data_IF_197952936741
#
_entry.id   IF_197952936741
#
_cell.length_a   1.000
_cell.length_b   1.000
_cell.length_c   1.000
_cell.angle_alpha   90.00
_cell.angle_beta   90.00
_cell.angle_gamma   90.00
#
_symmetry.space_group_name_H-M   'P 1'
#
loop_
_entity.id
_entity.type
_entity.pdbx_description
1 polymer ?
#
# COMPACT_ATOMS: atom_id res chain seq x y z
N UNK A 1 7.72 16.96 -21.94
CA UNK A 1 7.52 15.32 -21.08
C UNK A 1 7.56 14.73 -22.24
N UNK A 2 9.14 13.86 -22.63
CA UNK A 2 9.62 12.82 -23.48
C UNK A 2 7.82 11.83 -23.47
N UNK A 3 7.44 10.92 -24.06
CA UNK A 3 6.92 9.90 -23.98
C UNK A 3 7.97 8.86 -23.23
N UNK A 4 7.50 8.35 -22.20
CA UNK A 4 7.88 7.13 -21.23
C UNK A 4 7.22 5.67 -22.18
N UNK A 5 7.90 5.20 -22.51
CA UNK A 5 7.80 4.32 -23.79
C UNK A 5 7.20 2.97 -22.57
N UNK A 6 5.92 2.21 -23.53
CA UNK A 6 5.31 1.47 -23.29
C UNK A 6 5.61 -0.17 -23.86
N UNK A 7 5.22 -1.14 -23.01
CA UNK A 7 5.60 -2.82 -23.35
C UNK A 7 4.23 -3.50 -22.70
N UNK A 8 3.99 -4.72 -23.37
CA UNK A 8 3.55 -5.67 -23.09
C UNK A 8 4.09 -6.65 -22.43
N UNK A 9 3.98 -7.11 -21.12
CA UNK A 9 4.73 -8.42 -20.55
C UNK A 9 3.79 -9.77 -20.75
N UNK A 10 4.07 -10.71 -20.89
CA UNK A 10 3.26 -11.60 -21.00
C UNK A 10 3.79 -12.97 -19.89
N UNK A 11 3.06 -13.90 -18.97
CA UNK A 11 3.66 -14.87 -18.16
C UNK A 11 3.39 -16.13 -18.53
N UNK A 12 3.71 -17.39 -18.09
CA UNK A 12 3.48 -18.34 -19.02
C UNK A 12 2.09 -19.17 -18.52
N UNK A 13 1.15 -18.50 -18.06
CA UNK A 13 -0.38 -18.60 -18.23
C UNK A 13 -0.97 -17.80 -19.19
N UNK A 14 -0.17 -16.84 -19.96
CA UNK A 14 -0.90 -16.03 -20.95
C UNK A 14 -1.55 -15.36 -20.33
N UNK A 15 -1.40 -14.35 -19.23
CA UNK A 15 -1.74 -13.48 -18.80
C UNK A 15 -0.80 -12.26 -19.31
N UNK A 16 -1.35 -11.03 -19.49
CA UNK A 16 -1.12 -9.92 -20.08
C UNK A 16 -0.65 -8.56 -18.95
N UNK A 17 0.33 -7.98 -18.71
CA UNK A 17 0.18 -7.09 -18.15
C UNK A 17 1.09 -5.42 -18.96
N UNK A 18 -0.03 -4.42 -19.04
CA UNK A 18 0.77 -3.11 -19.95
C UNK A 18 1.05 -2.11 -19.32
N UNK A 19 2.86 -2.34 -19.21
CA UNK A 19 3.52 -1.62 -18.80
C UNK A 19 4.13 -0.24 -18.93
N UNK A 20 4.50 0.97 -18.39
CA UNK A 20 5.82 1.57 -18.63
C UNK A 20 7.37 1.15 -18.48
N UNK A 21 7.95 1.43 -19.48
CA UNK A 21 9.62 1.02 -19.28
C UNK A 21 10.13 2.65 -18.85
N UNK A 22 10.14 2.52 -16.92
CA UNK A 22 10.83 3.42 -16.66
C UNK A 22 11.95 3.41 -16.43
N UNK A 23 12.74 2.83 -16.96
CA UNK A 23 14.47 2.78 -17.45
C UNK A 23 14.62 1.10 -17.65
N UNK A 24 15.89 1.40 -17.93
CA UNK A 24 16.76 0.25 -18.67
C UNK A 24 18.23 0.35 -18.03
N UNK A 25 19.00 -0.55 -17.45
CA UNK A 25 20.32 -0.88 -17.47
C UNK A 25 20.65 -2.05 -18.43
N UNK A 26 22.02 -1.56 -18.59
CA UNK A 26 23.13 -3.16 -19.03
C UNK A 26 23.72 -3.40 -18.05
N UNK A 27 23.89 -5.11 -17.48
CA UNK A 27 24.46 -5.34 -16.43
C UNK A 27 24.82 -6.95 -17.11
N UNK A 28 26.02 -6.93 -16.94
CA UNK A 28 26.93 -8.77 -17.54
C UNK A 28 26.33 -8.91 -18.71
N UNK A 29 26.18 -8.20 -19.66
CA UNK A 29 25.82 -8.45 -21.26
C UNK A 29 24.15 -8.56 -21.74
N UNK A 30 23.81 -8.35 -20.19
CA UNK A 30 22.01 -8.73 -20.44
C UNK A 30 21.43 -7.23 -20.14
N UNK A 31 20.22 -6.75 -20.64
CA UNK A 31 19.62 -5.34 -20.64
C UNK A 31 19.06 -5.79 -19.87
N UNK A 32 18.15 -5.07 -18.61
CA UNK A 32 17.04 -5.06 -17.64
C UNK A 32 16.38 -3.96 -18.07
N UNK A 33 15.20 -4.10 -17.84
CA UNK A 33 13.84 -2.72 -17.41
C UNK A 33 13.19 -2.84 -16.16
N UNK A 34 12.78 -1.44 -15.79
CA UNK A 34 12.38 -1.52 -14.54
C UNK A 34 10.74 -1.63 -15.13
N UNK A 35 9.99 -2.00 -15.13
CA UNK A 35 8.44 -1.97 -15.40
C UNK A 35 7.93 -1.44 -14.34
N UNK A 36 6.44 -0.26 -15.01
CA UNK A 36 5.81 0.15 -13.85
C UNK A 36 4.60 -0.47 -14.47
N UNK A 37 3.40 -0.68 -13.98
CA UNK A 37 2.19 -1.11 -14.75
C UNK A 37 1.54 0.04 -14.97
N UNK A 38 1.04 0.42 -16.27
CA UNK A 38 -0.13 1.32 -16.17
C UNK A 38 -1.32 1.53 -15.35
N UNK A 39 -1.88 0.35 -15.33
CA UNK A 39 -2.87 0.38 -14.01
C UNK A 39 -2.67 0.04 -12.96
N UNK A 40 -3.25 0.60 -11.91
CA UNK A 40 -3.29 0.48 -10.53
C UNK A 40 -2.87 -1.07 -9.91
N UNK A 41 -1.91 -1.56 -9.25
CA UNK A 41 -1.86 -2.99 -8.98
C UNK A 41 -2.63 -2.81 -7.77
N UNK A 42 -3.63 -4.15 -7.91
CA UNK A 42 -4.70 -4.34 -6.10
C UNK A 42 -4.13 -5.25 -5.02
N UNK A 43 -4.27 -5.07 -3.98
CA UNK A 43 -4.04 -5.86 -2.99
C UNK A 43 -5.47 -6.50 -1.96
N UNK A 44 -5.40 -7.84 -1.43
CA UNK A 44 -6.82 -8.07 -1.30
C UNK A 44 -6.10 -8.66 0.18
N UNK A 45 -6.62 -8.05 1.35
CA UNK A 45 -6.75 -8.43 2.76
C UNK A 45 -7.71 -8.80 3.69
N UNK A 46 -7.84 -10.16 4.10
CA UNK A 46 -8.96 -10.68 4.94
C UNK A 46 -8.57 -10.06 6.48
N UNK A 47 -9.80 -9.59 6.98
CA UNK A 47 -9.44 -9.68 8.34
C UNK A 47 -10.44 -11.07 9.11
N UNK A 48 -9.77 -11.55 9.84
CA UNK A 48 -10.22 -12.46 10.93
C UNK A 48 -11.04 -12.07 11.70
N UNK A 49 -12.13 -12.49 12.30
CA UNK A 49 -13.43 -12.99 13.09
C UNK A 49 -12.76 -11.58 14.33
N UNK A 50 -11.38 -12.12 14.70
CA UNK A 50 -10.76 -11.78 16.21
C UNK A 50 -9.72 -11.70 15.84
N UNK A 51 -9.15 -11.05 14.75
CA UNK A 51 -8.02 -10.69 14.21
C UNK A 51 -7.52 -9.16 14.47
N UNK A 52 -6.48 -8.27 15.17
CA UNK A 52 -6.62 -7.10 14.61
C UNK A 52 -5.36 -6.88 14.16
N UNK A 53 -4.91 -7.35 13.27
CA UNK A 53 -4.09 -7.24 11.70
C UNK A 53 -4.77 -8.39 10.63
N UNK A 54 -4.55 -7.96 9.53
CA UNK A 54 -5.48 -8.56 8.56
C UNK A 54 -4.20 -9.02 7.92
N UNK A 55 -4.87 -10.46 7.20
CA UNK A 55 -3.51 -10.98 6.60
C UNK A 55 -4.11 -10.57 4.83
N UNK A 56 -2.38 -10.64 3.98
CA UNK A 56 -2.66 -10.45 2.89
C UNK A 56 -3.12 -11.65 1.95
N UNK A 57 -3.85 -11.55 1.10
CA UNK A 57 -4.01 -13.18 0.28
C UNK A 57 -3.35 -12.73 -1.40
N UNK A 58 -2.52 -13.50 -1.71
CA UNK A 58 -1.84 -13.44 -3.04
C UNK A 58 -1.83 -15.04 -3.24
N UNK A 59 -2.66 -15.96 -2.93
CA UNK A 59 -2.51 -17.34 -3.59
C UNK A 59 -4.05 -17.52 -4.72
N UNK A 60 -3.81 -17.60 -5.40
CA UNK A 60 -4.74 -17.86 -6.66
C UNK A 60 -5.91 -18.74 -6.18
N UNK A 61 -5.87 -19.95 -5.79
CA UNK A 61 -7.17 -20.38 -4.82
C UNK A 61 -8.02 -20.08 -3.95
N UNK A 62 -6.85 -19.14 -3.12
CA UNK A 62 -8.17 -18.47 -2.01
C UNK A 62 -8.72 -16.83 -2.98
N UNK A 63 -8.06 -15.80 -3.51
CA UNK A 63 -8.43 -15.10 -4.27
C UNK A 63 -9.80 -15.37 -5.26
N UNK A 64 -9.80 -16.89 -6.11
CA UNK A 64 -10.54 -16.78 -7.00
C UNK A 64 -12.43 -17.25 -6.39
N UNK A 65 -12.50 -17.26 -4.89
CA UNK A 65 -13.54 -16.86 -5.14
C UNK A 65 -14.63 -15.74 -4.39
N UNK A 66 -13.46 -14.58 -4.16
CA UNK A 66 -13.73 -13.67 -3.79
C UNK A 66 -14.09 -12.68 -5.19
N UNK A 67 -13.24 -13.24 -6.35
CA UNK A 67 -13.32 -12.30 -7.67
C UNK A 67 -15.09 -11.49 -7.74
N UNK A 68 -15.65 -12.70 -8.00
CA UNK A 68 -17.07 -12.12 -8.42
C UNK A 68 -17.43 -11.53 -7.12
N UNK A 69 -17.30 -11.04 -6.63
CA UNK A 69 -17.83 -9.68 -5.35
C UNK A 69 -17.00 -8.79 -5.31
N UNK A 70 -15.71 -8.61 -5.59
CA UNK A 70 -14.69 -7.95 -5.37
C UNK A 70 -14.93 -7.36 -6.72
N UNK A 71 -15.11 -7.68 -7.77
CA UNK A 71 -15.10 -7.08 -9.20
C UNK A 71 -16.85 -6.34 -8.85
N UNK A 72 -17.69 -6.59 -8.40
CA UNK A 72 -18.69 -6.23 -8.63
C UNK A 72 -18.80 -4.63 -7.96
N UNK A 73 -18.33 -4.77 -6.17
CA UNK A 73 -17.84 -3.60 -5.67
C UNK A 73 -17.52 -2.57 -6.06
N UNK A 74 -15.81 -3.20 -7.13
CA UNK A 74 -15.12 -2.03 -7.50
C UNK A 74 -15.79 -1.54 -8.60
N UNK A 75 -16.56 -2.05 -9.55
CA UNK A 75 -17.86 -1.71 -10.48
C UNK A 75 -18.55 -0.47 -9.83
N UNK A 76 -18.96 -1.06 -8.82
CA UNK A 76 -19.52 0.37 -7.78
C UNK A 76 -19.16 2.28 -8.24
N UNK A 77 -17.50 1.57 -7.85
CA UNK A 77 -16.60 2.95 -7.67
C UNK A 77 -15.80 3.32 -9.17
N UNK A 78 -16.84 1.99 -10.45
CA UNK A 78 -16.62 2.49 -12.04
C UNK A 78 -15.14 2.13 -11.87
N UNK A 79 -14.77 1.16 -11.55
CA UNK A 79 -13.29 0.35 -11.47
C UNK A 79 -13.41 -0.44 -11.87
N UNK A 80 -12.88 -1.44 -13.06
CA UNK A 80 -12.47 -2.63 -13.51
C UNK A 80 -11.70 -3.41 -13.12
N UNK A 81 -11.31 -4.50 -12.01
CA UNK A 81 -10.45 -5.43 -11.89
C UNK A 81 -9.73 -6.44 -13.04
N UNK A 82 -8.65 -6.52 -13.18
CA UNK A 82 -8.20 -6.98 -14.36
C UNK A 82 -7.42 -8.28 -13.43
N UNK A 83 -7.49 -9.41 -14.10
CA UNK A 83 -6.61 -10.79 -13.97
C UNK A 83 -5.26 -10.40 -14.65
N UNK A 84 -4.59 -9.78 -14.68
CA UNK A 84 -3.07 -9.44 -15.03
C UNK A 84 -1.96 -10.24 -14.49
N UNK A 85 -0.59 -10.25 -15.82
CA UNK A 85 0.37 -10.92 -15.50
C UNK A 85 0.91 -10.65 -14.46
N UNK A 86 1.89 -11.17 -13.29
CA UNK A 86 2.43 -10.66 -12.32
C UNK A 86 1.74 -10.05 -11.29
N UNK A 87 0.81 -9.45 -11.04
CA UNK A 87 -0.18 -8.62 -10.16
C UNK A 87 -1.72 -8.71 -10.83
N UNK A 88 -2.70 -8.53 -10.03
CA UNK A 88 -3.75 -8.09 -10.27
C UNK A 88 -3.90 -6.44 -10.36
N UNK A 89 -4.42 -5.85 -11.25
CA UNK A 89 -4.41 -4.24 -11.63
C UNK A 89 -5.68 -3.82 -11.45
N UNK A 90 -6.33 -2.44 -11.44
CA UNK A 90 -8.18 -2.14 -11.63
C UNK A 90 -7.64 -0.94 -12.71
N UNK A 91 -8.44 -1.27 -13.69
CA UNK A 91 -8.64 0.24 -14.68
C UNK A 91 -9.73 1.06 -14.08
N UNK A 92 -9.74 2.67 -14.47
CA UNK A 92 -10.68 3.19 -14.18
C UNK A 92 -10.23 4.66 -13.65
N UNK A 93 -10.68 5.36 -12.98
CA UNK A 93 -10.70 6.90 -12.41
C UNK A 93 -10.34 5.97 -10.68
N UNK A 94 -8.90 6.44 -10.13
CA UNK A 94 -9.10 5.61 -8.41
C UNK A 94 -9.72 6.70 -8.15
N UNK A 95 -10.36 6.93 -6.76
CA UNK A 95 -10.43 7.78 -5.64
C UNK A 95 -9.81 8.38 -5.05
N UNK A 96 -10.39 9.75 -4.68
CA UNK A 96 -8.86 10.73 -4.25
C UNK A 96 -8.85 9.96 -2.84
N UNK A 97 -7.15 10.36 -2.50
CA UNK A 97 -6.88 9.85 -1.42
C UNK A 97 -6.93 10.90 -0.51
N UNK A 98 -8.12 10.40 0.67
CA UNK A 98 -8.08 11.43 2.00
C UNK A 98 -6.76 11.22 2.93
N UNK A 99 -6.53 12.14 2.20
CA UNK A 99 -5.51 13.29 3.75
C UNK A 99 -5.71 13.04 4.88
N UNK A 100 -4.54 12.35 5.47
CA UNK A 100 -5.56 12.76 7.37
C UNK A 100 -5.45 14.01 7.56
N UNK A 101 -6.67 14.52 8.22
CA UNK A 101 -7.04 15.53 8.44
C UNK A 101 -6.04 15.93 10.22
N UNK A 102 -5.14 14.86 11.05
CA UNK A 102 -4.80 15.26 11.96
C UNK A 102 -3.29 15.86 12.47
N UNK A 103 -2.91 16.84 10.95
CA UNK A 103 -1.80 17.70 11.89
C UNK A 103 -2.33 19.39 11.99
N UNK A 104 -3.89 19.19 12.66
CA UNK A 104 -3.99 20.60 13.19
C UNK A 104 -4.13 21.03 14.31
N UNK A 105 -4.04 20.27 15.38
CA UNK A 105 -3.76 20.45 16.51
C UNK A 105 -2.67 20.33 18.24
N UNK A 106 -1.82 20.85 16.98
CA UNK A 106 -0.66 21.08 18.14
C UNK A 106 0.19 22.67 17.92
N UNK A 107 -0.37 23.27 17.91
CA UNK A 107 -0.34 24.64 17.34
C UNK A 107 -1.32 26.18 18.08
N UNK A 108 -1.66 25.72 19.10
CA UNK A 108 -2.44 26.93 19.85
C UNK A 108 -1.62 26.74 21.56
N UNK A 109 -0.63 28.00 21.37
CA UNK A 109 -0.39 28.83 22.78
C UNK A 109 -1.11 29.55 23.63
N UNK A 110 -0.71 29.42 24.93
CA UNK A 110 -0.49 30.50 26.06
C UNK A 110 -1.37 31.56 26.00
N UNK A 111 -1.82 31.95 27.28
CA UNK A 111 -2.16 33.35 28.44
C UNK A 111 -3.52 33.54 28.05
N UNK A 112 -4.02 33.13 29.51
CA UNK A 112 -4.41 34.24 30.54
C UNK A 112 -5.44 35.11 30.49
N UNK A 113 -6.48 34.92 31.75
CA UNK A 113 -7.21 35.67 32.77
C UNK A 113 -8.36 35.27 33.28
N UNK A 114 -8.12 35.61 34.47
CA UNK A 114 -8.87 35.52 35.62
C UNK A 114 -10.18 36.50 35.52
N UNK A 115 -11.22 36.74 36.52
CA UNK A 115 -10.81 36.37 38.17
C UNK A 115 -12.27 35.92 38.37
N UNK A 116 -11.95 35.10 39.89
CA UNK A 116 -12.53 35.37 41.35
C UNK A 116 -13.87 34.88 41.75
N UNK A 117 -14.23 34.30 42.17
CA UNK A 117 -14.49 34.11 43.65
C UNK A 117 -15.50 33.58 44.14
N UNK A 118 -14.61 32.80 45.81
CA UNK A 118 -15.58 32.58 46.45
C UNK A 118 -16.55 31.02 46.37
N UNK A 119 -16.88 29.85 47.03
CA UNK A 119 -16.74 30.09 48.96
C UNK A 119 -16.17 28.49 49.11
N UNK A 120 -15.61 28.43 50.61
CA UNK A 120 -15.85 27.48 51.29
C UNK A 120 -15.08 25.77 51.42
N UNK A 121 -14.23 25.92 52.80
CA UNK A 121 -13.19 25.32 53.30
C UNK A 121 -13.47 23.64 53.69
N UNK A 122 -12.54 22.98 54.12
CA UNK A 122 -12.61 21.36 53.51
C UNK A 122 -12.61 20.54 54.96
N UNK A 123 -13.16 19.14 54.22
CA UNK A 123 -13.65 17.86 55.23
C UNK A 123 -12.12 17.23 54.50
N UNK A 124 -11.31 16.55 55.52
CA UNK A 124 -10.47 15.25 55.87
C UNK A 124 -11.20 14.01 55.33
N UNK A 125 -10.13 13.72 54.26
CA UNK A 125 -9.68 11.66 54.37
C UNK A 125 -10.44 10.67 54.71
N UNK A 126 -11.02 10.01 54.45
CA UNK A 126 -11.11 8.44 54.50
C UNK A 126 -10.79 7.82 53.02
N UNK A 127 -10.52 7.34 52.25
CA UNK A 127 -9.92 5.72 52.86
C UNK A 127 -10.41 4.69 52.21
N UNK A 128 -10.67 4.64 50.55
CA UNK A 128 -10.57 3.24 49.79
C UNK A 128 -10.88 3.97 48.26
N UNK A 129 -9.65 4.18 47.88
CA UNK A 129 -9.14 3.66 46.43
C UNK A 129 -10.21 2.39 45.96
N UNK A 130 -10.99 2.53 44.98
CA UNK A 130 -11.71 1.85 44.65
C UNK A 130 -10.77 1.34 43.42
N UNK A 131 -11.14 0.11 42.98
CA UNK A 131 -10.23 -0.66 42.12
C UNK A 131 -10.62 -0.69 40.62
N UNK A 132 -11.43 0.97 40.50
CA UNK A 132 -12.11 1.07 39.30
C UNK A 132 -11.18 2.47 38.62
N UNK A 133 -10.77 2.64 38.77
CA UNK A 133 -9.61 4.09 38.51
C UNK A 133 -8.29 3.06 37.64
N UNK A 134 -8.34 2.22 37.76
CA UNK A 134 -7.23 1.62 36.51
C UNK A 134 -7.68 1.91 35.37
N UNK A 135 -7.83 3.06 34.76
CA UNK A 135 -8.17 3.42 33.31
C UNK A 135 -6.78 2.36 32.60
N UNK A 136 -7.75 2.03 31.45
CA UNK A 136 -7.11 0.71 30.45
C UNK A 136 -5.74 1.60 30.11
N UNK A 137 -4.21 1.66 30.64
CA UNK A 137 -3.52 2.32 29.74
C UNK A 137 -4.28 1.66 28.25
N UNK A 138 -4.36 2.90 27.49
CA UNK A 138 -4.03 2.81 26.43
C UNK A 138 -2.96 1.62 25.58
N UNK A 139 -3.36 0.55 25.71
CA UNK A 139 -2.68 -0.15 24.43
C UNK A 139 -3.02 0.37 23.48
N UNK A 140 -2.28 1.72 22.72
CA UNK A 140 -2.14 1.91 22.11
C UNK A 140 -0.31 1.18 21.30
N UNK A 141 -0.14 0.22 20.82
CA UNK A 141 0.19 -0.53 20.69
C UNK A 141 -0.55 -1.29 18.99
N UNK A 142 -0.90 -0.66 18.46
CA UNK A 142 -1.54 -0.49 17.26
C UNK A 142 -0.20 -0.27 16.43
N UNK A 143 0.73 -1.38 15.98
CA UNK A 143 1.58 -1.37 14.81
C UNK A 143 -0.10 -1.26 13.18
N UNK A 144 -0.56 0.04 13.41
CA UNK A 144 -1.07 0.14 12.74
C UNK A 144 -0.22 -0.58 11.26
N UNK A 145 -0.63 -1.30 10.09
CA UNK A 145 -0.30 -1.38 8.90
C UNK A 145 0.01 0.04 8.29
N UNK A 146 1.29 0.16 7.85
CA UNK A 146 1.68 2.12 7.75
C UNK A 146 0.50 2.04 6.66
N UNK A 147 -0.64 2.09 6.88
CA UNK A 147 -1.74 2.26 5.79
C UNK A 147 -1.77 3.83 4.90
N UNK A 148 -0.62 4.65 5.14
CA UNK A 148 -0.18 5.40 4.30
C UNK A 148 0.87 5.48 3.33
N UNK A 149 1.02 4.00 2.77
CA UNK A 149 1.23 3.47 1.90
C UNK A 149 0.35 3.16 0.78
N UNK A 150 -0.59 2.62 1.82
CA UNK A 150 -1.96 1.80 0.87
C UNK A 150 -3.22 2.79 0.72
N UNK A 151 -3.90 3.09 -0.31
CA UNK A 151 -5.14 3.53 -0.44
C UNK A 151 -6.04 2.32 -0.48
N UNK A 152 -7.11 2.76 0.32
CA UNK A 152 -8.75 1.76 0.09
C UNK A 152 -9.44 2.17 -0.95
N UNK A 153 -9.82 0.97 -1.91
CA UNK A 153 -10.52 0.86 -2.93
C UNK A 153 -12.22 0.55 -2.98
N UNK A 154 -12.20 -0.22 -2.05
CA UNK A 154 -13.02 -1.17 -1.63
C UNK A 154 -13.56 -2.13 -0.34
N UNK A 155 -14.23 -2.34 0.04
CA UNK A 155 -14.40 -3.55 1.18
C UNK A 155 -15.71 -4.09 0.51
N UNK A 156 -16.10 -5.35 1.28
CA UNK A 156 -16.51 -6.10 0.67
C UNK A 156 -16.99 -7.41 1.87
N UNK A 157 -18.16 -8.20 1.90
CA UNK A 157 -17.71 -9.59 2.56
C UNK A 157 -17.96 -10.44 1.89
N UNK A 158 -17.79 -11.54 2.49
CA UNK A 158 -17.70 -12.76 2.34
C UNK A 158 -17.54 -14.07 2.60
N UNK A 159 -18.63 -15.41 3.10
CA UNK A 159 -18.66 -16.39 3.79
C UNK A 159 -18.41 -15.80 5.11
N UNK A 160 -19.27 -14.50 5.72
CA UNK A 160 -18.63 -13.85 6.87
C UNK A 160 -17.68 -13.35 7.14
N UNK A 161 -16.95 -13.11 6.02
CA UNK A 161 -15.66 -12.82 6.44
C UNK A 161 -14.90 -11.51 5.82
N UNK A 162 -14.96 -10.61 6.38
CA UNK A 162 -14.44 -9.19 5.76
C UNK A 162 -13.31 -9.24 5.12
N UNK A 163 -13.32 -8.16 3.82
CA UNK A 163 -12.10 -8.06 2.86
C UNK A 163 -12.13 -6.54 2.39
N UNK A 164 -10.89 -6.04 2.21
CA UNK A 164 -10.48 -4.80 1.97
C UNK A 164 -9.65 -4.79 0.68
N UNK A 165 -9.67 -3.92 -0.31
CA UNK A 165 -8.89 -4.12 -1.24
C UNK A 165 -8.60 -2.71 -1.57
N UNK A 166 -6.84 -2.35 -1.74
CA UNK A 166 -6.17 -1.94 -2.00
C UNK A 166 -5.35 -2.10 -3.24
N UNK A 167 -4.76 -0.48 -3.25
CA UNK A 167 -3.68 -0.10 -4.43
C UNK A 167 -2.36 0.66 -3.27
N UNK A 168 -1.45 0.11 -3.56
CA UNK A 168 -0.20 0.84 -3.63
C UNK A 168 -0.06 2.69 -3.64
N UNK A 169 0.41 3.59 -2.60
CA UNK A 169 0.35 4.92 -3.02
C UNK A 169 2.00 5.13 -3.30
N UNK A 170 2.66 4.85 -2.01
CA UNK A 170 4.11 5.16 -2.17
C UNK A 170 5.49 3.89 -1.44
N UNK A 171 6.24 3.42 -2.16
CA UNK A 171 6.61 3.94 -3.67
C UNK A 171 5.33 3.22 -4.66
N UNK A 172 5.87 3.86 -5.84
CA UNK A 172 4.81 2.71 -6.41
C UNK A 172 5.21 1.80 -7.41
N UNK A 173 4.17 0.48 -7.08
CA UNK A 173 5.02 -0.90 -7.79
C UNK A 173 5.58 -0.77 -9.32
N UNK A 174 6.69 -1.04 -8.69
CA UNK A 174 7.86 -1.77 -9.94
C UNK A 174 8.83 -3.06 -9.90
N UNK A 175 8.99 -3.41 -10.87
CA UNK A 175 9.38 -4.71 -10.86
C UNK A 175 10.87 -4.92 -11.81
N UNK A 176 11.57 -5.30 -11.78
CA UNK A 176 12.66 -5.82 -12.88
C UNK A 176 12.10 -6.84 -13.84
N UNK A 177 12.51 -6.69 -14.86
CA UNK A 177 12.35 -7.77 -16.16
C UNK A 177 13.80 -8.15 -16.94
N UNK A 178 13.93 -9.01 -17.93
CA UNK A 178 15.11 -8.87 -18.64
C UNK A 178 14.31 -8.89 -20.32
N UNK A 179 15.23 -7.72 -20.84
CA UNK A 179 14.81 -7.49 -21.97
C UNK A 179 15.09 -8.10 -22.85
N UNK A 180 15.17 -9.23 -23.88
CA UNK A 180 15.24 -9.56 -25.36
C UNK A 180 14.80 -9.18 -26.19
N UNK A 181 15.49 -9.00 -27.20
CA UNK A 181 15.20 -8.06 -28.34
C UNK A 181 14.23 -6.79 -28.35
N UNK A 182 14.29 -6.46 -26.93
CA UNK A 182 13.32 -4.72 -26.80
C UNK A 182 12.03 -5.33 -26.18
N UNK A 183 11.97 -7.05 -26.15
CA UNK A 183 10.44 -7.49 -25.15
C UNK A 183 10.78 -7.96 -23.97
N UNK A 184 10.04 -7.33 -22.57
CA UNK A 184 10.21 -7.90 -21.60
C UNK A 184 9.70 -9.63 -21.83
N UNK A 185 10.64 -10.26 -20.26
CA UNK A 185 10.18 -11.53 -20.24
C UNK A 185 10.74 -11.45 -18.57
N UNK A 186 9.83 -12.06 -18.13
CA UNK A 186 9.92 -12.48 -16.44
C UNK A 186 10.87 -12.74 -16.06
N UNK A 187 11.85 -12.76 -15.22
CA UNK A 187 12.32 -13.59 -14.61
C UNK A 187 11.79 -14.25 -13.53
N UNK A 188 12.64 -15.37 -13.64
CA UNK A 188 12.76 -16.42 -12.36
C UNK A 188 12.98 -15.84 -11.33
N UNK A 189 12.16 -16.29 -9.97
CA UNK A 189 12.68 -15.63 -8.34
C UNK A 189 13.54 -16.04 -8.06
N UNK A 190 14.73 -17.19 -8.29
CA UNK A 190 15.91 -17.36 -8.15
C UNK A 190 16.93 -16.12 -9.26
N UNK A 191 16.41 -15.66 -10.32
CA UNK A 191 17.10 -14.88 -10.64
C UNK A 191 17.25 -13.42 -11.08
N UNK A 192 15.65 -13.22 -10.47
CA UNK A 192 15.47 -11.91 -9.33
C UNK A 192 15.99 -11.67 -8.41
N UNK A 193 16.30 -12.51 -7.33
CA UNK A 193 17.31 -12.35 -6.12
C UNK A 193 18.52 -12.39 -6.27
N UNK A 194 19.22 -12.88 -7.41
CA UNK A 194 20.46 -12.78 -7.93
C UNK A 194 20.70 -11.55 -8.30
N UNK A 195 19.95 -10.97 -8.88
CA UNK A 195 20.13 -9.84 -9.77
C UNK A 195 19.78 -8.43 -9.01
N UNK A 196 18.50 -8.39 -8.67
CA UNK A 196 17.83 -7.11 -8.41
C UNK A 196 18.99 -6.57 -7.13
N UNK A 197 19.61 -6.78 -6.46
CA UNK A 197 20.62 -6.06 -5.62
C UNK A 197 21.64 -5.29 -6.34
N UNK A 198 21.93 -5.63 -7.31
CA UNK A 198 23.05 -5.09 -8.26
C UNK A 198 22.50 -4.09 -9.27
N UNK A 199 20.84 -4.48 -9.49
CA UNK A 199 20.59 -3.36 -10.38
C UNK A 199 20.25 -2.17 -9.32
N UNK A 200 19.34 -2.52 -8.11
CA UNK A 200 19.20 -1.80 -7.03
C UNK A 200 20.24 -0.47 -6.51
N UNK A 201 21.58 -1.49 -6.60
CA UNK A 201 23.34 -0.63 -6.76
C UNK A 201 23.26 0.15 -8.05
N UNK A 202 22.93 -0.79 -8.93
CA UNK A 202 23.40 0.44 -10.07
C UNK A 202 22.29 1.81 -10.47
N UNK A 203 21.33 1.49 -9.76
CA UNK A 203 20.12 2.42 -10.18
C UNK A 203 20.74 3.26 -9.35
N UNK A 204 20.56 3.24 -8.11
CA UNK A 204 21.12 4.37 -6.59
C UNK A 204 22.19 4.75 -6.96
N UNK A 205 23.11 4.98 -7.77
CA UNK A 205 24.50 5.43 -8.15
C UNK A 205 24.38 6.24 -8.93
N UNK A 206 23.21 5.58 -10.06
CA UNK A 206 23.41 7.07 -11.54
C UNK A 206 22.34 8.00 -11.13
N UNK A 207 21.32 7.53 -9.91
CA UNK A 207 20.41 8.67 -9.55
C UNK A 207 21.10 9.68 -8.65
N UNK A 208 21.91 9.44 -7.93
CA UNK A 208 23.25 9.85 -6.65
C UNK A 208 23.94 11.06 -7.90
N UNK A 209 24.66 10.47 -8.77
CA UNK A 209 25.23 10.67 -9.72
C UNK A 209 24.84 12.22 -10.75
N UNK A 210 23.22 11.70 -11.19
CA UNK A 210 22.00 12.73 -11.51
C UNK A 210 22.02 14.16 -10.62
N UNK A 211 22.26 14.15 -9.53
CA UNK A 211 21.56 15.09 -8.59
C UNK A 211 22.54 16.26 -8.04
N UNK A 212 23.97 15.69 -8.68
CA UNK A 212 25.30 17.23 -8.56
C UNK A 212 25.48 17.69 -9.98
N UNK A 213 24.31 18.97 -9.96
CA UNK A 213 24.02 19.75 -11.38
C UNK A 213 23.84 21.19 -11.16
#
# INVERSE_FOLDING_TARGET
>A
MADVPTVWLEDDNGRSLFCHLEYSLDLDGKTYGLLQPVDAPVMIFAWGEDDDEPTILEDDEELQPLLPTARAVLSEQNLTLLETAVTWTVEGDLPELEEDEDEAERNGGAAGSGPSAANGLPHRRDGSLEPEDLEPEDLDDDEDMEFDEYQLLAHFFHDDCEYEIYTPIKPPFAFWTLLEDGKPKLLSLEAMEAVEPLLNEAVSQEFDLSGEG
#
